data_IF_306744021569
#
_entry.id   IF_306744021569
#
_cell.length_a   1.000
_cell.length_b   1.000
_cell.length_c   1.000
_cell.angle_alpha   90.00
_cell.angle_beta   90.00
_cell.angle_gamma   90.00
#
_symmetry.space_group_name_H-M   'P 1'
#
loop_
_entity.id
_entity.type
_entity.pdbx_description
1 polymer ?
#
# COMPACT_ATOMS: atom_id res chain seq x y z
N UNK A 1 18.06 12.53 21.21
CA UNK A 1 17.04 11.62 19.96
C UNK A 1 17.84 10.11 19.72
N UNK A 2 16.92 9.14 20.65
CA UNK A 2 17.35 7.97 20.65
C UNK A 2 17.27 6.89 19.08
N UNK A 3 18.47 7.22 18.21
CA UNK A 3 18.14 6.08 16.68
C UNK A 3 16.97 4.90 17.45
N UNK A 4 16.06 5.04 16.76
CA UNK A 4 15.23 3.52 16.44
C UNK A 4 15.91 2.76 15.93
N UNK A 5 16.59 2.01 16.14
CA UNK A 5 17.66 1.01 15.59
C UNK A 5 16.14 -0.17 15.29
N UNK A 6 16.27 0.01 13.46
CA UNK A 6 15.56 -0.97 13.03
C UNK A 6 15.79 -2.61 13.00
N UNK A 7 14.69 -3.13 14.14
CA UNK A 7 14.63 -5.18 14.39
C UNK A 7 15.25 -5.26 13.20
N UNK A 8 14.58 -5.10 11.63
CA UNK A 8 15.31 -5.77 10.59
C UNK A 8 15.50 -5.29 9.34
N UNK A 9 16.69 -5.77 9.07
CA UNK A 9 17.12 -4.81 8.34
C UNK A 9 16.20 -4.98 6.74
N UNK A 10 16.87 -4.13 6.05
CA UNK A 10 15.86 -3.29 4.77
C UNK A 10 15.23 -4.50 3.71
N UNK A 11 16.84 -5.45 3.75
CA UNK A 11 16.90 -6.06 2.70
C UNK A 11 16.04 -7.67 2.94
N UNK A 12 15.95 -7.97 3.91
CA UNK A 12 15.52 -8.82 4.63
C UNK A 12 13.83 -8.60 4.32
N UNK A 13 13.41 -7.61 4.62
CA UNK A 13 11.68 -6.84 4.21
C UNK A 13 11.26 -6.78 2.90
N UNK A 14 12.67 -6.74 1.83
CA UNK A 14 12.57 -7.06 0.54
C UNK A 14 11.98 -7.92 0.15
N UNK A 15 12.86 -8.92 0.77
CA UNK A 15 12.48 -10.44 0.33
C UNK A 15 11.25 -10.90 0.83
N UNK A 16 10.79 -10.70 1.86
CA UNK A 16 9.50 -11.13 2.81
C UNK A 16 8.28 -10.72 2.03
N UNK A 17 8.49 -9.20 1.53
CA UNK A 17 7.72 -8.53 0.54
C UNK A 17 7.50 -9.26 -1.12
N UNK A 18 8.86 -9.70 -1.15
CA UNK A 18 8.99 -9.88 -2.86
C UNK A 18 8.09 -11.59 -2.65
N UNK A 19 8.76 -12.41 -1.48
CA UNK A 19 7.55 -13.69 -1.32
C UNK A 19 6.14 -14.09 -1.25
N UNK A 20 6.08 -12.53 -0.51
CA UNK A 20 4.48 -12.43 -0.52
C UNK A 20 3.67 -12.35 -2.22
N UNK A 21 4.53 -11.44 -3.09
CA UNK A 21 4.19 -11.41 -4.23
C UNK A 21 4.07 -12.44 -5.06
N UNK A 22 5.27 -13.58 -4.91
CA UNK A 22 5.49 -15.15 -5.62
C UNK A 22 4.17 -16.03 -5.12
N UNK A 23 3.67 -15.60 -3.57
CA UNK A 23 2.23 -16.74 -3.16
C UNK A 23 1.32 -15.93 -3.77
N UNK A 24 1.48 -14.99 -4.86
CA UNK A 24 0.27 -13.58 -5.30
C UNK A 24 -1.10 -13.28 -4.31
N UNK A 25 -0.21 -12.63 -3.30
CA UNK A 25 -0.69 -12.31 -2.42
C UNK A 25 -0.30 -10.85 -2.75
N UNK A 26 -1.34 -10.44 -3.00
CA UNK A 26 -1.91 -8.57 -3.57
C UNK A 26 -1.88 -7.63 -2.69
N UNK A 27 -0.55 -7.36 -2.58
CA UNK A 27 0.22 -6.29 -1.59
C UNK A 27 0.63 -4.92 -2.55
N UNK A 28 -0.71 -3.66 -1.94
CA UNK A 28 -0.50 -2.51 -2.37
C UNK A 28 0.72 -1.96 -2.57
N UNK A 29 0.77 -0.73 -2.92
CA UNK A 29 2.42 0.18 -2.72
C UNK A 29 3.08 0.10 -1.47
N UNK A 30 4.27 0.02 -0.99
CA UNK A 30 5.09 0.17 0.04
C UNK A 30 5.96 0.77 0.19
N UNK A 31 5.77 1.76 1.67
CA UNK A 31 6.62 2.20 1.72
C UNK A 31 7.24 2.18 3.11
N UNK A 32 8.88 2.47 3.02
CA UNK A 32 9.40 1.75 4.39
C UNK A 32 10.59 2.71 4.48
N UNK A 33 10.56 3.33 5.92
CA UNK A 33 10.93 4.22 6.52
C UNK A 33 11.75 4.05 7.74
N UNK A 34 12.66 4.69 8.45
CA UNK A 34 13.26 4.33 9.34
C UNK A 34 12.52 4.19 10.73
N UNK A 35 11.38 4.83 10.64
CA UNK A 35 10.12 4.66 11.82
C UNK A 35 9.69 3.97 11.66
N UNK A 36 9.08 3.09 10.58
CA UNK A 36 7.87 1.93 10.41
C UNK A 36 7.88 1.77 8.79
N UNK A 37 7.18 0.57 8.42
CA UNK A 37 6.47 0.35 7.22
C UNK A 37 5.05 0.73 7.08
N UNK A 38 4.83 0.90 5.97
CA UNK A 38 3.58 1.26 5.80
C UNK A 38 2.79 0.73 4.03
N UNK A 39 1.77 -0.18 4.72
CA UNK A 39 1.56 -0.94 3.37
C UNK A 39 -0.12 -0.26 2.82
N UNK A 40 0.26 -0.02 1.93
CA UNK A 40 -0.90 0.95 1.38
C UNK A 40 -1.99 -0.45 0.73
N UNK A 41 -3.27 0.10 1.12
CA UNK A 41 -4.22 -1.09 0.52
C UNK A 41 -3.89 -1.32 -1.69
N UNK A 42 -4.41 -2.40 -2.03
CA UNK A 42 -4.07 -2.60 -3.57
C UNK A 42 -5.40 -1.79 -3.97
N UNK A 43 -5.05 -0.84 -4.91
CA UNK A 43 -6.00 -0.18 -5.76
C UNK A 43 -7.42 -0.68 -6.07
N UNK A 44 -8.33 -0.62 -5.03
CA UNK A 44 -9.50 -1.27 -5.46
C UNK A 44 -10.11 -1.16 -6.48
N UNK A 45 -10.27 -0.31 -7.55
CA UNK A 45 -10.48 -0.18 -8.77
C UNK A 45 -10.46 1.04 -10.05
N UNK A 46 -10.26 1.19 -11.01
CA UNK A 46 -9.72 1.70 -11.71
C UNK A 46 -11.13 2.71 -11.96
N UNK A 47 -10.90 4.53 -11.46
CA UNK A 47 -11.69 5.13 -10.68
C UNK A 47 -11.97 5.35 -9.62
N UNK A 48 -11.67 7.05 -9.52
CA UNK A 48 -11.42 7.49 -8.15
C UNK A 48 -13.07 6.90 -7.46
N UNK A 49 -12.80 7.70 -5.67
CA UNK A 49 -14.26 7.85 -5.53
C UNK A 49 -15.10 8.93 -5.57
N UNK A 50 -14.26 9.72 -6.13
CA UNK A 50 -15.16 11.24 -7.03
C UNK A 50 -15.95 10.43 -8.19
N UNK A 51 -15.05 9.94 -8.82
CA UNK A 51 -15.82 9.58 -10.03
C UNK A 51 -17.01 8.81 -9.87
N UNK A 52 -17.64 7.70 -9.04
CA UNK A 52 -18.33 7.31 -8.46
C UNK A 52 -19.82 7.81 -8.16
N UNK A 53 -18.78 8.79 -7.35
CA UNK A 53 -20.04 9.99 -6.47
C UNK A 53 -20.32 10.55 -7.97
N UNK A 54 -19.70 11.49 -8.62
CA UNK A 54 -20.15 12.04 -9.61
C UNK A 54 -20.74 11.24 -11.24
N UNK A 55 -20.78 10.01 -11.28
CA UNK A 55 -21.88 9.21 -12.09
C UNK A 55 -22.91 9.40 -11.03
N UNK A 56 -23.59 8.89 -10.04
CA UNK A 56 -24.48 8.95 -9.39
C UNK A 56 -25.29 10.76 -9.07
N UNK A 57 -24.65 11.63 -9.05
CA UNK A 57 -25.40 13.11 -8.98
C UNK A 57 -25.34 13.07 -10.56
N UNK A 58 -24.69 12.77 -11.92
CA UNK A 58 -24.84 12.90 -12.81
C UNK A 58 -26.67 12.39 -13.44
N UNK A 59 -26.86 11.32 -12.81
CA UNK A 59 -28.23 10.46 -13.02
C UNK A 59 -29.54 10.91 -12.21
N UNK A 60 -29.45 12.57 -11.80
CA UNK A 60 -30.03 13.09 -10.61
C UNK A 60 -31.01 14.11 -11.52
N UNK A 61 -30.48 14.66 -12.43
CA UNK A 61 -30.81 15.29 -13.18
C UNK A 61 -32.09 15.29 -14.44
#
# INVERSE_FOLDING_TARGET
>A
MTAKRRLIPDAELRRALDTLKEYGVAIGAVDIRADGVTVYPTAATPGNEYDRWKAQDAGRA
#
